data_IF_706766997723
#
_entry.id   IF_706766997723
#
_cell.length_a   1.000
_cell.length_b   1.000
_cell.length_c   1.000
_cell.angle_alpha   90.00
_cell.angle_beta   90.00
_cell.angle_gamma   90.00
#
_symmetry.space_group_name_H-M   'P 1'
#
loop_
_entity.id
_entity.type
_entity.pdbx_description
1 polymer ?
#
# COMPACT_ATOMS: atom_id res chain seq x y z
N UNK A 1 -33.72 9.67 1.64
CA UNK A 1 -33.81 8.19 1.50
C UNK A 1 -33.05 7.17 1.62
N UNK A 2 -33.61 6.50 2.22
CA UNK A 2 -32.99 5.16 2.90
C UNK A 2 -32.56 4.00 1.99
N UNK A 3 -31.24 3.62 1.81
CA UNK A 3 -30.83 2.97 1.38
C UNK A 3 -30.53 1.27 2.13
N UNK A 4 -31.27 0.49 1.66
CA UNK A 4 -31.19 -0.82 2.94
C UNK A 4 -30.52 -1.72 2.12
N UNK A 5 -29.15 -2.60 2.73
CA UNK A 5 -28.70 -3.54 2.39
C UNK A 5 -29.10 -4.72 3.12
N UNK A 6 -29.32 -5.67 1.94
CA UNK A 6 -30.05 -7.05 2.86
C UNK A 6 -28.54 -8.06 3.21
N UNK A 7 -28.48 -8.28 4.22
CA UNK A 7 -27.67 -8.85 4.40
C UNK A 7 -28.02 -10.33 5.64
N UNK A 8 -27.76 -11.41 4.73
CA UNK A 8 -28.49 -12.52 5.66
C UNK A 8 -29.99 -12.63 6.04
N UNK A 9 -30.93 -11.95 5.25
CA UNK A 9 -32.20 -11.48 5.36
C UNK A 9 -32.56 -10.22 6.64
N UNK A 10 -31.22 -9.75 6.74
CA UNK A 10 -31.39 -8.77 7.85
C UNK A 10 -31.12 -7.39 6.83
N UNK A 11 -32.58 -6.14 7.25
CA UNK A 11 -32.34 -4.96 6.54
C UNK A 11 -31.10 -4.14 7.30
N UNK A 12 -29.98 -3.60 6.98
CA UNK A 12 -29.24 -2.99 7.43
C UNK A 12 -29.56 -1.36 7.23
N UNK A 13 -30.41 -0.55 7.91
CA UNK A 13 -30.79 0.80 7.79
C UNK A 13 -29.31 1.90 7.64
N UNK A 14 -29.59 2.60 6.51
CA UNK A 14 -28.62 3.42 6.32
C UNK A 14 -29.28 4.59 6.95
N UNK A 15 -28.69 5.64 7.50
CA UNK A 15 -29.35 7.19 6.83
C UNK A 15 -27.88 7.86 6.36
N UNK A 16 -28.40 8.00 5.16
CA UNK A 16 -27.57 9.04 4.24
C UNK A 16 -27.69 10.29 4.50
N UNK A 17 -26.67 11.29 4.80
CA UNK A 17 -26.83 12.88 4.84
C UNK A 17 -27.31 13.19 3.53
N UNK A 18 -28.19 14.38 3.27
CA UNK A 18 -28.52 14.36 2.48
C UNK A 18 -27.25 15.24 1.47
N UNK A 19 -25.70 15.99 1.97
CA UNK A 19 -24.88 15.63 1.56
C UNK A 19 -24.26 14.70 0.67
N UNK A 20 -24.30 13.50 1.38
CA UNK A 20 -23.87 12.39 0.25
C UNK A 20 -25.09 11.97 -0.74
N UNK A 21 -25.94 12.64 -1.10
CA UNK A 21 -27.16 12.83 -2.38
C UNK A 21 -26.36 13.55 -3.21
N UNK A 22 -25.82 14.61 -3.14
CA UNK A 22 -25.45 16.13 -3.87
C UNK A 22 -23.78 14.78 -4.60
N UNK A 23 -22.73 14.01 -3.69
CA UNK A 23 -21.26 13.61 -4.39
C UNK A 23 -21.83 12.01 -4.41
N UNK A 24 -23.17 11.54 -4.67
CA UNK A 24 -23.53 10.12 -5.28
C UNK A 24 -22.32 9.90 -6.61
N UNK A 25 -22.41 11.15 -7.07
CA UNK A 25 -21.20 10.73 -8.67
C UNK A 25 -19.75 10.40 -8.57
N UNK A 26 -19.55 11.20 -7.06
CA UNK A 26 -18.21 10.62 -6.88
C UNK A 26 -17.73 9.06 -5.83
N UNK A 27 -18.80 8.98 -5.10
CA UNK A 27 -18.93 7.98 -4.69
C UNK A 27 -19.34 6.86 -5.40
N UNK A 28 -19.72 6.64 -6.78
CA UNK A 28 -20.29 5.31 -7.38
C UNK A 28 -18.96 4.42 -7.67
N UNK A 29 -17.77 5.03 -7.74
CA UNK A 29 -16.44 4.16 -8.09
C UNK A 29 -16.14 3.50 -6.87
N UNK A 30 -16.83 3.86 -5.34
CA UNK A 30 -16.32 3.14 -4.48
C UNK A 30 -17.43 2.04 -3.88
N UNK A 31 -18.72 2.58 -4.42
CA UNK A 31 -19.90 1.41 -3.86
C UNK A 31 -19.89 -0.05 -3.92
N UNK A 32 -18.99 -0.67 -5.06
CA UNK A 32 -18.77 -2.10 -4.52
C UNK A 32 -17.68 -2.68 -3.75
N UNK A 33 -16.75 -1.62 -3.20
CA UNK A 33 -16.16 -1.71 -2.29
C UNK A 33 -16.70 -2.19 -1.13
N UNK A 34 -17.70 -1.00 -0.63
CA UNK A 34 -17.96 -0.67 0.52
C UNK A 34 -18.93 -2.16 1.29
N UNK A 35 -19.81 -2.51 -0.43
CA UNK A 35 -20.68 -3.44 -0.52
C UNK A 35 -19.84 -5.02 -0.08
N UNK A 36 -18.75 -4.80 -0.41
CA UNK A 36 -17.95 -5.93 0.04
C UNK A 36 -17.52 -5.72 1.47
N UNK A 37 -16.96 -4.65 1.79
CA UNK A 37 -16.80 -4.44 3.48
C UNK A 37 -18.15 -4.71 4.14
N UNK A 38 -19.52 -4.64 4.14
CA UNK A 38 -20.41 -4.74 4.62
C UNK A 38 -20.60 -6.47 4.62
N UNK A 39 -20.88 -7.15 3.01
CA UNK A 39 -21.35 -8.31 3.13
C UNK A 39 -19.72 -9.59 3.86
N UNK A 40 -18.61 -8.97 4.24
CA UNK A 40 -17.95 -9.54 4.97
C UNK A 40 -17.07 -9.69 6.55
N UNK A 41 -18.65 -8.25 6.96
CA UNK A 41 -18.91 -8.11 8.12
C UNK A 41 -17.84 -7.19 8.93
N UNK A 42 -17.33 -6.65 7.66
CA UNK A 42 -15.88 -5.75 8.25
C UNK A 42 -16.62 -4.30 8.63
N UNK A 43 -17.96 -4.09 8.58
CA UNK A 43 -18.30 -2.96 9.05
C UNK A 43 -18.51 -2.02 10.34
N UNK A 44 -17.84 -1.24 10.49
CA UNK A 44 -17.10 -0.56 11.31
C UNK A 44 -18.12 -0.13 12.62
N UNK A 45 -19.31 0.36 11.83
CA UNK A 45 -20.24 1.04 12.51
C UNK A 45 -21.13 0.23 13.15
N UNK A 46 -21.66 -0.10 14.87
CA UNK A 46 -22.58 -0.80 15.47
C UNK A 46 -24.24 -0.31 15.06
N UNK A 47 -24.73 -1.56 14.69
CA UNK A 47 -26.18 -1.29 13.42
C UNK A 47 -27.10 -1.14 14.73
N UNK A 48 -26.51 -1.95 15.91
CA UNK A 48 -27.69 -2.02 17.23
C UNK A 48 -27.69 -0.62 17.69
N UNK A 49 -27.10 0.24 17.86
CA UNK A 49 -27.20 1.65 18.06
C UNK A 49 -28.00 3.30 17.01
N UNK A 50 -28.70 2.15 16.24
CA UNK A 50 -29.57 2.88 15.36
C UNK A 50 -29.04 3.33 14.13
N UNK A 51 -29.47 3.45 12.89
CA UNK A 51 -28.62 3.82 11.81
C UNK A 51 -27.45 5.04 12.08
N UNK A 52 -26.48 5.20 11.82
CA UNK A 52 -25.47 6.10 11.65
C UNK A 52 -25.85 6.82 11.20
N UNK A 53 -25.88 8.42 10.77
CA UNK A 53 -25.53 9.32 9.89
C UNK A 53 -24.02 9.25 9.03
N UNK A 54 -23.70 8.95 8.08
CA UNK A 54 -22.78 8.15 7.30
C UNK A 54 -22.43 9.90 6.38
N UNK A 55 -21.24 10.07 6.36
CA UNK A 55 -20.87 11.38 5.98
C UNK A 55 -20.18 10.59 4.44
N UNK A 56 -19.95 11.45 3.65
CA UNK A 56 -19.34 10.56 2.34
C UNK A 56 -17.67 10.72 2.68
N UNK A 57 -16.90 11.20 3.55
CA UNK A 57 -16.01 11.13 3.96
C UNK A 57 -15.27 9.69 5.01
N UNK A 58 -16.34 9.63 5.82
CA UNK A 58 -16.63 8.34 6.02
C UNK A 58 -16.26 6.85 5.12
N UNK A 59 -16.71 6.58 4.09
CA UNK A 59 -17.35 6.05 3.23
C UNK A 59 -15.65 5.93 2.50
N UNK A 60 -15.54 7.04 2.43
CA UNK A 60 -13.58 6.80 1.27
C UNK A 60 -12.89 6.65 2.71
N UNK A 61 -12.76 6.88 3.68
CA UNK A 61 -11.93 7.06 4.62
C UNK A 61 -11.71 4.71 4.98
N UNK A 62 -12.63 4.08 4.85
CA UNK A 62 -12.76 2.52 5.02
C UNK A 62 -12.51 2.05 3.74
N UNK A 63 -12.90 2.39 2.64
CA UNK A 63 -11.94 2.48 1.28
C UNK A 63 -10.65 2.64 1.22
N UNK A 64 -9.89 3.40 1.73
CA UNK A 64 -8.43 4.20 1.93
C UNK A 64 -8.01 3.17 3.01
N UNK A 65 -8.74 2.69 3.90
CA UNK A 65 -8.08 1.91 5.13
C UNK A 65 -7.26 1.15 4.10
N UNK A 66 -5.45 1.08 4.56
CA UNK A 66 -4.79 0.24 4.23
C UNK A 66 -4.92 -1.30 4.52
N UNK A 67 -5.40 -2.10 5.12
CA UNK A 67 -5.92 -2.66 5.47
C UNK A 67 -6.97 -3.79 4.54
N UNK A 68 -8.00 -2.80 3.57
CA UNK A 68 -8.85 -3.15 3.15
C UNK A 68 -8.30 -3.55 1.56
N UNK A 69 -8.06 -4.33 0.92
CA UNK A 69 -7.69 -5.02 -0.13
C UNK A 69 -8.54 -4.59 -1.93
N UNK A 70 -8.19 -3.26 -2.24
CA UNK A 70 -8.46 -2.85 -3.26
C UNK A 70 -8.52 -3.34 -4.39
N UNK A 71 -7.30 -4.30 -5.03
CA UNK A 71 -6.99 -5.16 -6.00
C UNK A 71 -6.79 -6.51 -6.00
N UNK A 72 -6.91 -7.40 -6.63
CA UNK A 72 -7.06 -9.17 -6.53
C UNK A 72 -5.65 -9.40 -6.01
N UNK A 73 -4.22 -8.16 -6.68
CA UNK A 73 -2.82 -8.23 -6.20
C UNK A 73 -2.84 -7.89 -4.81
N UNK A 74 -3.46 -7.39 -4.28
CA UNK A 74 -3.61 -6.71 -2.72
C UNK A 74 -4.52 -8.25 -1.65
N UNK A 75 -5.20 -8.45 -2.31
CA UNK A 75 -6.10 -9.67 -1.89
C UNK A 75 -5.07 -11.05 -1.79
N UNK A 76 -4.51 -10.87 -2.76
CA UNK A 76 -3.63 -12.12 -3.16
C UNK A 76 -2.54 -12.06 -2.18
N UNK A 77 -1.88 -11.39 -1.56
CA UNK A 77 -1.03 -10.68 -0.72
C UNK A 77 -1.67 -10.88 0.91
N UNK A 78 -2.95 -10.20 1.42
CA UNK A 78 -3.39 -10.45 2.34
C UNK A 78 -3.58 -11.91 2.63
N UNK A 79 -3.97 -12.78 1.49
CA UNK A 79 -3.79 -13.84 2.10
C UNK A 79 -2.46 -14.62 2.25
N UNK A 80 -1.63 -14.61 1.35
CA UNK A 80 -0.26 -14.97 1.83
C UNK A 80 0.09 -14.51 2.89
N UNK A 81 0.14 -13.47 3.29
CA UNK A 81 0.67 -12.67 4.36
C UNK A 81 -0.34 -13.78 5.50
N UNK A 82 -1.44 -13.78 5.63
CA UNK A 82 -2.18 -14.66 6.52
C UNK A 82 -1.50 -15.74 6.99
N UNK A 83 -1.55 -16.61 5.53
CA UNK A 83 -1.22 -18.20 5.27
C UNK A 83 -0.02 -18.31 6.11
N UNK A 84 1.25 -17.49 5.96
CA UNK A 84 2.57 -17.55 6.23
C UNK A 84 2.84 -17.04 7.82
N UNK A 85 1.61 -16.28 8.31
CA UNK A 85 1.23 -15.89 10.06
C UNK A 85 0.48 -17.13 10.44
N UNK A 86 0.06 -17.96 10.00
CA UNK A 86 -0.97 -18.79 10.59
C UNK A 86 0.29 -20.07 10.14
N UNK A 87 0.83 -20.11 9.64
CA UNK A 87 1.90 -21.76 9.89
C UNK A 87 3.33 -21.41 10.63
N UNK A 88 3.00 -22.00 12.11
CA UNK A 88 3.92 -22.65 12.78
C UNK A 88 5.04 -22.66 12.79
N UNK A 89 5.44 -23.75 11.93
CA UNK A 89 6.17 -24.38 11.94
C UNK A 89 6.55 -24.74 10.28
N UNK A 90 7.87 -23.83 9.82
CA UNK A 90 8.23 -23.87 8.40
C UNK A 90 8.50 -25.46 7.94
N UNK A 91 7.70 -25.56 6.77
CA UNK A 91 7.86 -27.10 6.28
C UNK A 91 6.76 -27.97 6.44
N UNK A 92 5.75 -27.45 7.65
CA UNK A 92 4.40 -28.31 7.87
C UNK A 92 3.29 -27.68 7.07
N UNK A 93 2.29 -28.99 6.76
CA UNK A 93 1.26 -28.99 6.49
C UNK A 93 0.53 -28.29 7.63
N UNK A 94 -0.58 -27.16 7.45
CA UNK A 94 -1.12 -26.43 7.78
C UNK A 94 -3.07 -26.93 7.36
N UNK A 95 -3.42 -27.45 8.28
CA UNK A 95 -5.42 -27.92 8.12
C UNK A 95 -5.88 -26.67 8.11
N UNK A 96 -6.90 -27.02 7.62
CA UNK A 96 -8.31 -25.23 7.07
C UNK A 96 -9.31 -26.40 7.45
N UNK A 97 -9.19 -27.01 7.91
CA UNK A 97 -11.09 -27.77 8.05
C UNK A 97 -11.88 -26.97 8.98
N UNK A 98 -11.16 -26.43 10.32
CA UNK A 98 -11.49 -25.74 10.99
C UNK A 98 -12.32 -23.97 10.52
N UNK A 99 -11.12 -23.75 9.40
CA UNK A 99 -11.63 -22.15 9.08
C UNK A 99 -12.62 -22.08 8.08
N UNK A 100 -12.61 -23.69 7.23
CA UNK A 100 -14.15 -23.24 6.17
C UNK A 100 -15.23 -23.88 7.02
N UNK A 101 -15.60 -24.51 8.03
CA UNK A 101 -16.83 -24.59 9.01
C UNK A 101 -17.50 -23.05 9.20
N UNK A 102 -17.10 -22.32 9.40
CA UNK A 102 -17.81 -20.68 8.72
C UNK A 102 -17.26 -19.48 7.86
N UNK A 103 -17.53 -18.94 7.73
CA UNK A 103 -17.34 -17.40 6.74
C UNK A 103 -15.94 -16.76 8.04
N UNK A 104 -15.52 -16.65 8.78
CA UNK A 104 -14.95 -15.53 9.47
C UNK A 104 -13.27 -15.40 9.07
N UNK A 105 -12.85 -17.16 8.75
CA UNK A 105 -11.99 -16.53 8.00
C UNK A 105 -11.84 -16.26 6.61
N UNK A 106 -12.85 -16.18 5.74
CA UNK A 106 -12.98 -15.74 4.71
C UNK A 106 -13.38 -14.01 4.37
N UNK A 107 -13.81 -13.93 5.73
CA UNK A 107 -14.19 -12.62 5.45
C UNK A 107 -13.33 -11.60 6.12
N UNK A 108 -12.33 -12.26 6.74
CA UNK A 108 -10.96 -11.82 7.46
C UNK A 108 -10.17 -11.24 6.24
N UNK A 109 -10.20 -12.35 5.09
CA UNK A 109 -9.61 -11.69 4.24
C UNK A 109 -10.75 -10.83 2.86
N UNK A 110 -11.38 -10.30 3.57
CA UNK A 110 -12.61 -9.17 2.55
C UNK A 110 -12.92 -10.35 1.53
N UNK A 111 -13.69 -11.65 1.12
CA UNK A 111 -13.41 -12.68 0.68
C UNK A 111 -15.51 -13.23 0.93
N UNK A 112 -15.73 -13.18 -0.09
CA UNK A 112 -17.82 -12.99 -0.17
C UNK A 112 -17.62 -14.80 0.33
N UNK A 113 -17.44 -15.63 -0.93
CA UNK A 113 -17.41 -16.58 -1.17
C UNK A 113 -16.02 -17.45 -1.11
N UNK A 114 -16.66 -18.87 -1.16
CA UNK A 114 -15.46 -20.42 -0.95
C UNK A 114 -14.82 -20.03 -2.35
N UNK A 115 -15.13 -19.86 -3.61
CA UNK A 115 -14.65 -20.22 -5.12
C UNK A 115 -14.04 -19.23 -5.00
N UNK A 116 -14.14 -17.79 -4.39
CA UNK A 116 -13.34 -16.92 -4.50
C UNK A 116 -11.95 -17.33 -4.13
N UNK A 117 -12.04 -17.85 -2.62
CA UNK A 117 -10.81 -18.35 -1.97
C UNK A 117 -10.04 -19.38 -2.69
N UNK A 118 -11.22 -20.33 -3.21
CA UNK A 118 -10.15 -21.52 -4.35
C UNK A 118 -9.42 -20.65 -5.00
N UNK A 119 -9.80 -19.49 -6.03
CA UNK A 119 -9.17 -19.38 -6.74
C UNK A 119 -8.05 -18.53 -6.86
N UNK A 120 -7.67 -17.81 -5.42
CA UNK A 120 -6.79 -17.21 -4.87
C UNK A 120 -5.45 -18.34 -4.42
N UNK A 121 -5.70 -19.79 -3.89
CA UNK A 121 -5.43 -20.63 -3.20
C UNK A 121 -4.45 -21.16 -4.90
N UNK A 122 -4.96 -21.28 -5.91
CA UNK A 122 -4.62 -22.01 -7.24
C UNK A 122 -3.81 -20.70 -7.81
N UNK A 123 -3.88 -19.62 -7.70
CA UNK A 123 -2.97 -18.89 -8.38
C UNK A 123 -1.64 -18.68 -7.28
N UNK A 124 -1.45 -18.84 -5.78
CA UNK A 124 -0.54 -19.05 -5.22
C UNK A 124 0.42 -20.30 -5.48
N UNK A 125 0.10 -21.52 -5.76
CA UNK A 125 0.14 -22.50 -6.11
C UNK A 125 0.90 -22.29 -7.58
N UNK A 126 0.00 -21.75 -8.41
CA UNK A 126 0.82 -21.04 -9.79
C UNK A 126 2.43 -20.79 -9.89
N UNK A 127 2.29 -19.57 -8.73
CA UNK A 127 3.50 -19.18 -8.43
C UNK A 127 4.33 -19.77 -7.53
N UNK A 128 4.23 -20.77 -7.05
CA UNK A 128 5.07 -21.54 -6.31
C UNK A 128 5.34 -21.19 -4.61
N UNK A 129 4.35 -20.56 -4.50
CA UNK A 129 4.33 -20.04 -3.16
C UNK A 129 3.80 -20.74 -1.86
N UNK A 130 2.97 -21.58 -2.60
CA UNK A 130 2.38 -22.61 -1.62
C UNK A 130 2.74 -24.14 -2.32
N UNK A 131 2.15 -25.15 -1.49
CA UNK A 131 1.68 -26.50 -1.95
C UNK A 131 0.20 -26.43 -0.96
N UNK A 132 -1.18 -26.86 -1.70
CA UNK A 132 -2.19 -27.24 -1.36
C UNK A 132 -2.98 -28.35 -1.58
N UNK A 133 -3.74 -28.89 -0.62
CA UNK A 133 -4.13 -29.93 -1.12
C UNK A 133 -5.95 -29.31 -1.55
N UNK A 134 -6.51 -29.81 -2.19
CA UNK A 134 -7.72 -29.86 -2.63
C UNK A 134 -8.61 -30.81 -2.26
N UNK A 135 -10.05 -30.45 -0.90
CA UNK A 135 -10.79 -31.46 -1.60
C UNK A 135 -11.65 -31.38 -2.53
N UNK A 136 -11.95 -32.96 -3.33
CA UNK A 136 -13.16 -33.00 -4.79
C UNK A 136 -14.32 -33.25 -4.59
N UNK A 137 -14.46 -33.20 -3.24
CA UNK A 137 -15.95 -33.98 -2.82
C UNK A 137 -17.10 -32.85 -3.21
N UNK A 138 -16.53 -31.43 -2.87
CA UNK A 138 -17.72 -30.44 -3.06
C UNK A 138 -17.98 -30.43 -4.90
N UNK A 139 -19.05 -29.59 -4.79
CA UNK A 139 -19.20 -28.79 -6.45
C UNK A 139 -17.89 -28.07 -7.10
N UNK A 140 -16.87 -27.36 -6.00
CA UNK A 140 -16.19 -26.30 -6.29
C UNK A 140 -15.04 -27.37 -5.16
N UNK A 141 -13.44 -27.45 -5.68
CA UNK A 141 -12.55 -28.00 -4.55
C UNK A 141 -12.09 -26.84 -3.80
N UNK A 142 -12.23 -27.19 -2.63
CA UNK A 142 -11.70 -26.47 -1.68
C UNK A 142 -10.15 -26.81 -1.31
N UNK A 143 -9.63 -25.62 -0.61
CA UNK A 143 -7.95 -26.10 -0.47
C UNK A 143 -8.35 -26.72 1.11
N UNK A 144 -7.91 -27.50 1.60
CA UNK A 144 -8.09 -28.05 2.94
C UNK A 144 -6.68 -28.64 4.02
N UNK A 145 -6.09 -28.26 3.16
CA UNK A 145 -4.54 -28.09 3.92
C UNK A 145 -3.72 -27.15 2.76
N UNK A 146 -2.57 -26.95 3.41
CA UNK A 146 -1.76 -25.81 2.69
C UNK A 146 -0.22 -25.81 3.71
N UNK A 147 0.75 -25.65 2.70
CA UNK A 147 2.07 -25.28 3.19
C UNK A 147 2.89 -24.62 2.28
N UNK A 148 3.71 -23.53 2.71
CA UNK A 148 4.51 -22.23 2.34
C UNK A 148 5.56 -22.79 1.70
N UNK A 149 5.97 -22.94 0.69
CA UNK A 149 7.39 -22.98 -0.11
C UNK A 149 8.34 -22.32 0.38
N UNK A 150 9.55 -23.07 0.22
CA UNK A 150 10.90 -22.65 0.25
C UNK A 150 10.94 -21.24 -0.47
N UNK A 151 10.35 -21.51 -1.72
CA UNK A 151 10.30 -20.16 -2.77
C UNK A 151 9.30 -19.00 -2.07
N UNK A 152 8.29 -19.50 -1.44
CA UNK A 152 7.04 -18.42 -0.84
C UNK A 152 7.67 -18.03 0.80
N UNK A 153 8.27 -18.47 1.25
CA UNK A 153 9.77 -17.99 2.48
C UNK A 153 10.42 -16.97 1.52
N UNK A 154 11.12 -17.64 0.59
CA UNK A 154 11.79 -16.20 0.32
C UNK A 154 11.21 -15.28 -0.67
N UNK A 155 10.33 -15.36 -1.35
CA UNK A 155 9.05 -14.20 -1.50
C UNK A 155 8.39 -13.22 -0.35
N UNK A 156 8.53 -13.46 0.67
CA UNK A 156 7.48 -13.25 2.10
C UNK A 156 9.22 -12.35 2.29
N UNK A 157 10.17 -12.97 2.46
CA UNK A 157 11.15 -12.02 3.15
C UNK A 157 11.30 -10.97 2.13
N UNK A 158 11.73 -10.87 0.42
CA UNK A 158 12.03 -10.50 0.32
C UNK A 158 11.14 -8.92 -0.21
N UNK A 159 9.67 -9.43 -0.46
CA UNK A 159 8.63 -8.37 -0.28
C UNK A 159 9.10 -7.50 0.95
N UNK A 160 8.99 -7.88 2.36
CA UNK A 160 9.32 -7.02 3.51
C UNK A 160 10.42 -6.71 3.61
N UNK A 161 11.46 -7.01 3.17
CA UNK A 161 12.65 -6.06 3.20
C UNK A 161 13.14 -5.39 2.12
N UNK A 162 12.75 -5.65 1.01
CA UNK A 162 12.20 -4.07 0.10
C UNK A 162 11.40 -3.05 -0.18
N UNK A 163 10.95 -3.19 1.33
CA UNK A 163 9.70 -1.64 1.20
C UNK A 163 8.48 -1.42 0.62
N UNK A 164 8.84 -2.89 -0.43
CA UNK A 164 7.76 -2.20 -1.54
C UNK A 164 6.15 -2.48 -1.11
N UNK A 165 6.03 -2.70 0.35
CA UNK A 165 4.53 -2.59 0.77
C UNK A 165 4.42 -1.76 1.74
N UNK A 166 5.34 -0.72 1.68
CA UNK A 166 5.84 0.36 2.82
C UNK A 166 4.92 1.54 1.82
N UNK A 167 3.89 1.92 2.92
CA UNK A 167 3.75 3.65 2.60
C UNK A 167 4.63 4.63 3.07
N UNK A 168 6.53 4.25 3.23
CA UNK A 168 7.04 5.13 3.82
C UNK A 168 7.73 5.45 1.96
N UNK A 169 7.78 6.73 1.55
CA UNK A 169 8.24 6.76 0.75
C UNK A 169 10.09 8.16 1.40
N UNK A 170 11.25 7.34 1.19
CA UNK A 170 12.55 8.08 1.29
C UNK A 170 12.92 9.57 0.55
N UNK A 171 12.56 10.82 1.26
CA UNK A 171 13.41 11.61 0.65
C UNK A 171 14.52 11.93 0.92
N UNK A 172 15.31 11.86 -0.64
CA UNK A 172 16.81 12.45 -0.43
C UNK A 172 16.95 14.11 -0.84
N UNK A 173 17.46 15.30 0.11
CA UNK A 173 17.28 16.55 -0.30
C UNK A 173 18.22 17.07 0.69
N UNK A 174 19.06 18.63 0.15
CA UNK A 174 19.64 19.43 0.86
C UNK A 174 18.82 19.78 1.94
N UNK A 175 19.86 19.97 3.42
CA UNK A 175 19.23 20.53 4.11
C UNK A 175 19.31 21.68 4.41
N UNK A 176 19.48 22.22 3.48
CA UNK A 176 19.36 24.06 3.51
C UNK A 176 18.30 24.62 4.24
N UNK A 177 18.73 25.83 4.96
CA UNK A 177 17.49 26.50 5.37
C UNK A 177 17.10 27.81 4.00
N UNK A 178 17.53 27.52 3.07
CA UNK A 178 17.52 28.47 1.84
C UNK A 178 15.39 27.84 2.04
N UNK A 179 15.24 29.55 1.69
CA UNK A 179 13.73 29.45 1.35
C UNK A 179 12.88 28.57 0.44
N UNK A 180 13.50 28.88 -0.79
CA UNK A 180 13.49 28.47 -1.75
C UNK A 180 13.37 26.24 -1.86
N UNK A 181 14.69 26.30 -0.74
CA UNK A 181 14.87 25.13 -0.62
C UNK A 181 13.59 24.45 0.36
N UNK A 182 13.73 25.22 1.60
CA UNK A 182 12.38 24.65 2.38
C UNK A 182 11.03 24.55 1.31
N UNK A 183 10.70 25.50 0.30
CA UNK A 183 9.86 25.10 -0.48
C UNK A 183 9.70 24.37 -1.12
N UNK A 184 10.74 23.81 -1.91
CA UNK A 184 10.49 22.49 -2.77
C UNK A 184 10.17 21.30 -1.77
N UNK A 185 10.69 21.56 -0.40
CA UNK A 185 11.08 19.94 0.61
C UNK A 185 8.99 20.20 0.86
N UNK A 186 8.50 21.37 1.54
CA UNK A 186 7.15 21.07 1.54
C UNK A 186 6.64 20.45 0.35
N UNK A 187 6.63 21.36 -0.66
CA UNK A 187 5.79 20.69 -2.15
C UNK A 187 6.24 19.19 -1.93
N UNK A 188 7.26 18.22 -1.62
CA UNK A 188 7.38 17.02 -1.96
C UNK A 188 6.31 16.34 -0.64
N UNK A 189 6.74 16.95 0.30
CA UNK A 189 5.92 16.54 1.44
C UNK A 189 4.76 16.01 1.30
N UNK A 190 3.96 17.66 0.47
CA UNK A 190 2.39 17.94 0.53
C UNK A 190 1.80 16.81 -0.63
N UNK A 191 2.48 16.59 -1.76
CA UNK A 191 2.33 15.48 -2.89
C UNK A 191 2.07 14.07 -2.10
N UNK A 192 3.40 13.80 -1.13
CA UNK A 192 3.52 12.02 -0.74
C UNK A 192 2.30 12.16 0.31
N UNK A 193 2.34 13.14 1.05
CA UNK A 193 0.86 12.74 2.09
C UNK A 193 -0.37 12.83 1.16
N UNK A 194 -1.03 13.55 -0.02
CA UNK A 194 -1.78 14.04 -0.55
C UNK A 194 -2.19 12.21 -1.27
N UNK A 195 -1.03 11.64 -1.42
CA UNK A 195 -1.43 10.34 -2.21
C UNK A 195 -1.03 8.70 -0.98
N UNK A 196 -1.40 9.75 0.34
CA UNK A 196 -1.32 8.45 1.52
C UNK A 196 0.20 7.67 2.00
N UNK A 197 1.25 8.46 1.06
CA UNK A 197 2.78 7.82 1.91
C UNK A 197 3.23 9.08 2.56
N UNK A 198 3.99 8.82 3.55
CA UNK A 198 4.72 9.42 4.61
C UNK A 198 5.82 9.71 4.08
N UNK A 199 6.29 11.26 4.07
CA UNK A 199 8.13 11.38 3.70
C UNK A 199 8.58 11.02 4.64
N UNK A 200 9.82 10.33 4.88
CA UNK A 200 10.68 10.06 5.65
C UNK A 200 12.11 10.89 5.59
N UNK A 201 12.31 12.17 5.83
CA UNK A 201 14.20 12.54 6.05
C UNK A 201 14.38 12.31 7.07
N UNK A 202 15.71 12.48 7.17
CA UNK A 202 16.89 11.80 7.91
C UNK A 202 17.16 13.12 8.88
N UNK A 203 16.56 14.28 8.78
CA UNK A 203 16.73 15.39 10.18
C UNK A 203 15.57 15.29 10.64
N UNK A 204 14.40 14.56 10.24
CA UNK A 204 13.21 14.41 11.28
C UNK A 204 12.97 13.31 11.87
N UNK A 205 13.69 12.42 11.52
CA UNK A 205 13.50 11.02 11.71
C UNK A 205 15.00 10.83 13.40
N UNK A 206 13.94 10.52 14.30
CA UNK A 206 14.34 10.12 15.59
C UNK A 206 15.95 8.91 15.20
N UNK A 207 16.63 9.51 15.05
CA UNK A 207 17.81 8.27 14.92
C UNK A 207 18.14 7.78 16.55
N UNK A 208 18.48 6.23 16.12
CA UNK A 208 19.37 6.01 17.85
C UNK A 208 20.40 6.45 17.94
N UNK A 209 20.23 6.60 19.19
CA UNK A 209 22.10 7.65 19.62
C UNK A 209 22.86 6.81 19.17
N UNK A 210 22.70 5.31 19.65
CA UNK A 210 24.11 4.25 19.06
C UNK A 210 24.24 4.18 17.70
N UNK A 211 23.27 4.25 16.83
CA UNK A 211 23.43 4.45 15.16
C UNK A 211 24.65 5.31 14.72
N UNK A 212 25.24 5.22 13.69
CA UNK A 212 25.59 6.01 12.70
C UNK A 212 24.71 6.47 11.96
N UNK A 213 24.74 8.29 11.59
CA UNK A 213 23.86 8.67 10.64
C UNK A 213 23.61 7.80 9.30
N UNK A 214 24.85 7.18 8.82
CA UNK A 214 24.95 6.45 7.82
C UNK A 214 24.06 5.07 7.64
N UNK A 215 24.29 4.28 8.66
CA UNK A 215 22.88 3.02 9.37
C UNK A 215 21.55 3.72 9.36
N UNK A 216 21.45 4.52 9.64
CA UNK A 216 19.95 5.84 9.83
C UNK A 216 19.54 5.66 8.89
N UNK A 217 20.18 6.25 8.06
CA UNK A 217 20.00 6.50 6.73
C UNK A 217 19.71 5.24 5.46
N UNK A 218 20.56 4.25 5.64
CA UNK A 218 20.05 2.44 5.46
C UNK A 218 18.82 2.34 5.31
N UNK A 219 18.59 2.43 6.92
CA UNK A 219 17.42 1.82 7.28
C UNK A 219 15.88 2.56 6.65
N UNK A 220 16.15 3.61 6.93
CA UNK A 220 14.89 4.54 6.46
C UNK A 220 14.49 4.00 5.13
N UNK A 221 15.94 4.16 3.97
CA UNK A 221 15.44 3.54 2.49
C UNK A 221 15.36 1.89 2.72
N UNK A 222 15.81 1.23 3.04
CA UNK A 222 15.07 -0.05 3.30
C UNK A 222 13.75 0.04 4.28
N UNK A 223 13.38 0.66 4.86
CA UNK A 223 11.62 0.61 5.30
C UNK A 223 10.97 1.48 3.87
N UNK A 224 11.46 2.05 3.10
CA UNK A 224 10.50 3.04 2.11
C UNK A 224 10.53 1.85 1.00
N UNK A 225 9.12 2.14 0.64
CA UNK A 225 8.77 2.08 -1.14
C UNK A 225 9.49 2.28 -2.23
N UNK A 226 9.69 3.58 -2.03
CA UNK A 226 10.52 4.36 -3.45
C UNK A 226 11.27 5.66 -2.70
N UNK A 227 11.45 6.31 -3.73
CA UNK A 227 12.66 7.61 -2.51
C UNK A 227 12.16 8.39 -4.23
N UNK A 228 12.12 9.92 -3.51
CA UNK A 228 12.32 11.01 -3.95
C UNK A 228 13.44 11.71 -3.63
N UNK A 229 14.51 12.20 -4.46
CA UNK A 229 16.00 12.67 -4.55
C UNK A 229 16.12 13.91 -5.56
N UNK A 230 15.50 14.95 -4.76
CA UNK A 230 16.22 16.18 -5.54
C UNK A 230 17.77 16.79 -5.36
N UNK A 231 17.85 16.84 -6.62
CA UNK A 231 19.36 17.57 -6.92
C UNK A 231 19.41 19.20 -7.30
N UNK A 232 18.72 19.67 -6.62
CA UNK A 232 18.81 21.26 -6.95
C UNK A 232 19.97 21.92 -5.90
N UNK A 233 20.36 21.23 -4.94
CA UNK A 233 21.57 21.31 -4.57
C UNK A 233 23.29 20.91 -4.59
N UNK A 234 22.50 19.89 -5.88
CA UNK A 234 24.19 19.08 -5.99
C UNK A 234 24.44 18.46 -4.69
N UNK A 235 23.89 17.71 -3.86
CA UNK A 235 25.14 17.47 -2.43
C UNK A 235 25.41 15.99 -2.80
N UNK A 236 26.40 15.61 -2.60
CA UNK A 236 26.90 14.53 -2.41
C UNK A 236 26.45 13.47 -1.82
N UNK A 237 25.72 13.58 -0.49
CA UNK A 237 24.96 12.72 -0.44
C UNK A 237 23.75 12.30 -0.68
N UNK A 238 22.87 13.13 -1.67
CA UNK A 238 21.57 12.93 -2.34
C UNK A 238 22.18 12.15 -3.32
N UNK A 239 23.15 11.99 -4.11
CA UNK A 239 23.59 11.33 -4.89
C UNK A 239 24.26 10.06 -4.56
N UNK A 240 24.41 8.90 -3.15
CA UNK A 240 24.85 8.45 -2.43
C UNK A 240 23.48 7.76 -2.49
N UNK A 241 22.68 8.23 -1.76
CA UNK A 241 21.29 7.48 -1.36
C UNK A 241 20.47 7.07 -2.36
N UNK A 242 20.70 8.21 -3.46
CA UNK A 242 19.96 7.75 -5.07
C UNK A 242 20.37 6.60 -5.24
N UNK A 243 22.08 6.13 -5.32
CA UNK A 243 22.75 5.57 -6.00
C UNK A 243 22.35 4.00 -4.94
N UNK A 244 22.05 3.61 -3.68
CA UNK A 244 22.08 2.84 -3.01
C UNK A 244 20.74 2.21 -2.56
N UNK A 245 19.70 3.39 -3.28
CA UNK A 245 18.22 3.27 -3.45
C UNK A 245 18.01 2.13 -4.51
N UNK A 246 18.84 2.72 -5.60
CA UNK A 246 18.78 2.26 -7.37
C UNK A 246 19.47 0.84 -7.45
N UNK A 247 20.69 0.62 -6.34
CA UNK A 247 21.21 -0.72 -6.34
C UNK A 247 20.41 -1.45 -5.37
N UNK A 248 19.84 -0.82 -4.85
CA UNK A 248 18.52 -2.06 -4.00
C UNK A 248 17.15 -2.37 -5.06
N UNK A 249 17.41 -1.90 -6.24
CA UNK A 249 16.32 -1.57 -7.35
C UNK A 249 15.04 -1.39 -7.04
N UNK A 250 14.90 -0.15 -5.81
CA UNK A 250 13.92 0.32 -5.08
C UNK A 250 13.58 1.19 -6.55
N UNK A 251 12.39 1.74 -6.61
CA UNK A 251 12.03 2.95 -7.33
C UNK A 251 12.49 4.22 -7.18
N UNK A 252 13.37 5.12 -7.79
CA UNK A 252 14.12 6.42 -7.42
C UNK A 252 13.24 7.42 -8.20
N UNK A 253 12.75 8.41 -8.00
CA UNK A 253 12.65 9.72 -8.49
C UNK A 253 13.35 10.30 -8.54
N UNK A 254 14.07 10.96 -9.49
CA UNK A 254 14.80 11.66 -9.55
C UNK A 254 13.90 13.40 -10.06
N UNK A 255 14.55 14.63 -8.94
CA UNK A 255 14.09 15.92 -9.28
C UNK A 255 15.36 17.11 -9.42
N UNK A 256 15.13 17.99 -10.31
CA UNK A 256 15.88 18.94 -9.98
C UNK A 256 15.02 20.30 -10.57
N UNK A 257 15.34 21.41 -9.99
CA UNK A 257 14.88 22.28 -10.63
C UNK A 257 15.96 23.00 -11.73
N UNK A 258 15.49 23.60 -12.59
CA UNK A 258 15.73 23.80 -14.03
C UNK A 258 16.76 24.48 -13.90
N UNK A 259 16.81 25.57 -13.02
CA UNK A 259 18.27 26.69 -13.22
C UNK A 259 19.74 25.97 -12.60
N UNK A 260 19.62 24.85 -12.21
CA UNK A 260 20.71 24.07 -11.38
C UNK A 260 20.69 23.21 -11.92
N UNK A 261 19.87 22.47 -12.96
CA UNK A 261 20.24 20.96 -13.84
C UNK A 261 21.25 21.18 -14.71
N UNK A 262 21.81 22.17 -15.09
CA UNK A 262 22.51 22.16 -15.99
C UNK A 262 24.32 22.05 -15.42
N UNK A 263 24.17 22.19 -14.00
CA UNK A 263 25.24 22.14 -12.89
C UNK A 263 25.21 19.95 -12.65
N UNK A 264 23.87 19.52 -12.80
CA UNK A 264 24.44 18.61 -12.29
C UNK A 264 25.05 17.13 -13.19
N UNK A 265 25.62 16.46 -12.36
CA UNK A 265 26.41 15.27 -12.32
C UNK A 265 26.11 14.72 -13.92
N UNK A 266 27.11 14.46 -14.34
CA UNK A 266 26.89 13.76 -15.98
C UNK A 266 26.29 12.11 -15.37
N UNK A 267 26.86 11.55 -14.60
CA UNK A 267 26.20 10.08 -14.38
C UNK A 267 24.97 10.10 -13.83
N UNK A 268 24.42 11.28 -13.61
CA UNK A 268 22.64 10.99 -13.10
C UNK A 268 22.00 11.71 -14.31
N UNK A 269 22.84 12.62 -15.19
CA UNK A 269 22.04 13.08 -16.44
C UNK A 269 20.98 12.15 -17.44
N UNK A 270 21.80 10.64 -17.63
CA UNK A 270 21.29 9.39 -18.14
C UNK A 270 19.89 9.15 -17.07
N UNK A 271 19.30 9.40 -16.11
CA UNK A 271 18.33 9.46 -15.41
C UNK A 271 16.83 10.09 -15.96
N UNK A 272 15.58 9.88 -15.65
CA UNK A 272 14.84 10.81 -16.48
C UNK A 272 14.29 11.88 -15.27
N UNK A 273 14.83 12.92 -15.15
CA UNK A 273 14.76 13.66 -14.22
C UNK A 273 13.20 14.37 -14.42
N UNK A 274 12.36 14.72 -13.68
CA UNK A 274 11.28 15.69 -12.84
C UNK A 274 12.14 17.23 -13.13
N UNK A 275 12.18 18.09 -14.28
CA UNK A 275 12.77 19.37 -14.38
C UNK A 275 11.62 20.39 -14.21
N UNK A 276 11.82 21.16 -13.14
CA UNK A 276 10.85 22.35 -12.56
C UNK A 276 11.19 23.37 -12.35
N UNK A 277 10.68 24.18 -13.15
CA UNK A 277 10.54 25.44 -12.43
C UNK A 277 10.00 26.48 -11.13
N UNK A 278 9.17 25.65 -10.83
CA UNK A 278 8.51 25.96 -9.75
C UNK A 278 8.05 24.87 -8.64
N UNK A 279 7.39 25.18 -7.28
CA UNK A 279 7.03 24.60 -6.72
C UNK A 279 5.66 23.68 -7.12
N UNK A 280 4.91 24.49 -7.69
CA UNK A 280 3.39 24.10 -8.10
C UNK A 280 3.74 23.20 -9.44
N UNK A 281 4.94 23.62 -10.08
CA UNK A 281 5.17 22.70 -11.46
C UNK A 281 5.82 21.27 -10.94
N UNK A 282 6.53 21.42 -10.23
CA UNK A 282 7.48 19.97 -9.15
C UNK A 282 5.44 19.58 -8.40
N UNK A 283 5.15 19.94 -8.05
CA UNK A 283 3.99 19.29 -7.19
C UNK A 283 3.27 18.13 -8.04
N UNK A 284 2.97 19.07 -9.59
CA UNK A 284 1.85 18.22 -10.18
C UNK A 284 2.77 17.21 -10.93
N UNK A 285 4.08 17.60 -11.78
CA UNK A 285 4.90 16.48 -12.27
C UNK A 285 5.08 15.39 -11.30
N UNK A 286 5.33 15.43 -10.09
CA UNK A 286 5.85 14.61 -8.99
C UNK A 286 4.27 13.84 -8.79
N UNK A 287 3.27 14.32 -8.39
CA UNK A 287 2.19 13.06 -8.02
C UNK A 287 1.70 12.35 -9.69
N UNK A 288 1.82 13.00 -10.85
CA UNK A 288 1.54 12.06 -12.18
C UNK A 288 2.39 11.34 -12.17
N UNK A 289 3.44 11.18 -11.78
CA UNK A 289 5.11 10.79 -11.69
C UNK A 289 4.71 9.07 -11.00
N UNK A 290 4.18 9.79 -9.51
CA UNK A 290 4.19 9.21 -8.32
C UNK A 290 2.91 7.57 -9.00
N UNK A 291 1.61 8.46 -9.29
CA UNK A 291 0.41 8.08 -9.93
C UNK A 291 0.81 6.72 -10.97
N UNK A 292 1.18 7.00 -11.80
CA UNK A 292 1.64 6.08 -12.94
C UNK A 292 2.66 5.21 -13.15
N UNK A 293 3.51 5.32 -11.62
CA UNK A 293 4.95 4.29 -11.93
C UNK A 293 5.07 3.65 -10.03
N UNK A 294 4.16 4.21 -9.02
CA UNK A 294 4.50 3.73 -7.91
C UNK A 294 3.08 2.78 -7.20
N UNK A 295 1.74 3.96 -8.04
CA UNK A 295 0.63 3.16 -7.53
C UNK A 295 -0.18 1.80 -8.51
N UNK A 296 0.58 1.94 -9.89
CA UNK A 296 0.54 0.92 -10.61
C UNK A 296 0.26 -0.52 -10.79
#
# INVERSE_FOLDING_TARGET
>A
MFYSVELDGKRLPFRLNPSVLAELDSLKAILPDIRRIILTGNWPFDINQGAPDIEPQMLIDLVTNPKFPRTPEETLRLLFDTLHERQERRGAWVDMYAWLEDKVFLHSLYMEEFDELAMYFRELESMALIDVKFDANGRIPLPVEYMVTFNGLKHYIATRESGALSKNCFVAMSFSSDPGIQAIRQGIKSVLVDLNYRPLLVDEEHLDSDQSINDGIIALIKKSRFAVCDFTEQKDGVYFEAGYAAGRRMPVIYTCRKDHFAQSHFDTNHFPHIIYEDVEQLKVQLKNKIEAWITA
#
